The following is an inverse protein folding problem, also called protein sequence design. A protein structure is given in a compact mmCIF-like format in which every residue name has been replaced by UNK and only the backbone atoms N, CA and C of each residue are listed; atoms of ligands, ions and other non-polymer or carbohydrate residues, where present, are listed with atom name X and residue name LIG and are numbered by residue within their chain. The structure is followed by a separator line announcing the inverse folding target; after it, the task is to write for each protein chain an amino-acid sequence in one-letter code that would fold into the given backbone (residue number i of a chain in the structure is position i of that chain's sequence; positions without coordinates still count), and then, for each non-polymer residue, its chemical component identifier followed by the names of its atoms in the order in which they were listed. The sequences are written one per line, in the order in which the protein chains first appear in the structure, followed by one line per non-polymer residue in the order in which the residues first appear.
data_IF_845234081490
#
_entry.id   IF_845234081490
#
_cell.length_a   1.000
_cell.length_b   1.000
_cell.length_c   1.000
_cell.angle_alpha   90.00
_cell.angle_beta   90.00
_cell.angle_gamma   90.00
#
_symmetry.space_group_name_H-M   'P 1'
#
loop_
_entity.id
_entity.type
_entity.pdbx_description
1 polymer ?
#
# COMPACT_ATOMS: atom_id res chain seq x y z
N UNK A 1 5.32 -16.15 19.27
CA UNK A 1 4.28 -16.98 19.94
C UNK A 1 3.34 -17.12 18.65
N UNK A 2 3.11 -17.91 18.04
CA UNK A 2 2.39 -18.48 16.68
C UNK A 2 1.24 -19.26 16.92
N UNK A 3 -0.08 -17.94 17.39
CA UNK A 3 -1.12 -18.16 17.22
C UNK A 3 -1.69 -16.94 16.83
N UNK A 4 -1.74 -16.87 15.85
CA UNK A 4 -2.12 -15.68 14.21
C UNK A 4 -3.56 -16.52 14.32
N UNK A 5 -4.76 -16.60 14.88
CA UNK A 5 -5.32 -17.72 14.94
C UNK A 5 -5.94 -17.99 13.78
N UNK A 6 -6.48 -19.06 13.59
CA UNK A 6 -6.79 -19.46 11.32
C UNK A 6 -8.35 -19.14 10.99
N UNK A 7 -8.93 -18.18 11.92
CA UNK A 7 -9.66 -17.29 11.39
C UNK A 7 -9.55 -16.32 10.85
N UNK A 8 -8.50 -15.40 11.52
CA UNK A 8 -7.99 -13.99 11.13
C UNK A 8 -7.58 -14.04 9.67
N UNK A 9 -6.62 -15.58 8.94
CA UNK A 9 -6.27 -15.70 7.98
C UNK A 9 -7.56 -15.58 6.70
N UNK A 10 -8.35 -16.47 7.51
CA UNK A 10 -9.89 -16.12 6.61
C UNK A 10 -9.95 -14.92 6.13
N UNK A 11 -10.69 -14.44 7.05
CA UNK A 11 -11.58 -13.12 7.63
C UNK A 11 -10.57 -12.11 6.91
N UNK A 12 -9.08 -12.20 6.64
CA UNK A 12 -8.12 -11.02 6.31
C UNK A 12 -8.74 -10.70 4.90
N UNK A 13 -9.03 -11.47 3.75
CA UNK A 13 -9.62 -11.45 2.56
C UNK A 13 -11.02 -10.53 2.39
N UNK A 14 -11.66 -10.73 3.18
CA UNK A 14 -12.97 -10.45 3.10
C UNK A 14 -12.65 -8.95 3.69
N UNK A 15 -12.10 -8.83 4.75
CA UNK A 15 -11.98 -7.58 5.01
C UNK A 15 -11.44 -6.33 4.17
N UNK A 16 -10.47 -6.87 3.57
CA UNK A 16 -9.48 -6.60 2.85
C UNK A 16 -10.62 -5.74 1.25
N UNK A 17 -11.09 -6.69 0.49
CA UNK A 17 -11.96 -6.34 -0.43
C UNK A 17 -13.30 -6.15 -0.05
N UNK A 18 -13.77 -5.65 1.40
CA UNK A 18 -14.63 -4.46 2.20
C UNK A 18 -14.16 -3.44 2.00
N UNK A 19 -13.12 -3.17 2.27
CA UNK A 19 -12.54 -1.59 2.16
C UNK A 19 -12.31 -0.92 1.06
N UNK A 20 -11.39 -2.08 -0.06
CA UNK A 20 -11.37 -1.35 -1.68
C UNK A 20 -12.83 -1.21 -2.41
N UNK A 21 -13.81 -1.90 -1.81
CA UNK A 21 -15.16 -1.85 -1.76
C UNK A 21 -16.49 -0.47 -1.59
N UNK A 22 -15.47 -0.22 -0.16
CA UNK A 22 -15.98 0.86 -0.27
C UNK A 22 -15.06 2.27 -0.80
N UNK A 23 -13.80 1.71 -0.75
CA UNK A 23 -12.74 3.11 -1.51
C UNK A 23 -13.79 3.39 -2.96
N UNK A 24 -14.03 1.68 -3.54
CA UNK A 24 -14.87 2.37 -5.36
C UNK A 24 -16.19 3.15 -4.89
N UNK A 25 -17.07 2.49 -3.62
CA UNK A 25 -18.16 3.83 -3.69
C UNK A 25 -17.78 5.08 -3.56
N UNK A 26 -16.75 5.05 -2.49
CA UNK A 26 -16.26 6.98 -2.73
C UNK A 26 -15.91 7.57 -4.15
N UNK A 27 -15.09 6.79 -4.66
CA UNK A 27 -14.88 7.05 -6.01
C UNK A 27 -15.88 7.37 -6.87
N UNK A 28 -16.96 6.53 -6.69
CA UNK A 28 -18.51 7.08 -7.74
C UNK A 28 -19.31 8.38 -6.99
N UNK A 29 -18.58 8.52 -5.66
CA UNK A 29 -19.41 9.56 -4.92
C UNK A 29 -18.25 10.98 -5.92
N UNK A 30 -17.11 10.76 -5.37
CA UNK A 30 -16.38 12.00 -6.32
C UNK A 30 -16.76 12.58 -7.68
N UNK A 31 -17.48 10.96 -8.30
CA UNK A 31 -17.63 11.40 -9.83
C UNK A 31 -19.14 12.53 -9.88
N UNK A 32 -19.82 11.74 -8.78
CA UNK A 32 -21.01 12.51 -8.51
C UNK A 32 -21.76 14.16 -7.93
N UNK A 33 -20.96 13.75 -7.01
CA UNK A 33 -20.53 14.93 -6.01
C UNK A 33 -19.76 15.83 -6.14
N UNK A 34 -18.46 15.78 -6.74
CA UNK A 34 -17.57 16.53 -6.84
C UNK A 34 -17.17 16.82 -8.21
N UNK A 35 -16.21 17.79 -8.49
CA UNK A 35 -15.65 17.66 -10.00
C UNK A 35 -15.17 16.46 -10.68
N UNK A 36 -15.12 16.50 -11.96
CA UNK A 36 -14.39 15.54 -13.24
C UNK A 36 -12.84 15.12 -12.90
N UNK A 37 -12.41 16.37 -12.31
CA UNK A 37 -10.84 16.19 -12.13
C UNK A 37 -10.88 15.47 -10.62
N UNK A 38 -11.00 15.60 -9.60
CA UNK A 38 -11.72 14.89 -8.31
C UNK A 38 -11.65 13.06 -8.25
N UNK A 39 -12.80 13.35 -9.55
CA UNK A 39 -13.12 11.80 -9.53
C UNK A 39 -11.90 11.00 -10.56
N UNK A 40 -11.68 11.67 -11.43
CA UNK A 40 -10.07 10.99 -12.22
C UNK A 40 -8.96 10.83 -11.03
N UNK A 41 -9.02 11.89 -10.09
CA UNK A 41 -7.40 11.68 -8.98
C UNK A 41 -7.67 10.98 -7.93
N UNK A 42 -9.27 10.23 -7.93
CA UNK A 42 -9.44 9.56 -6.86
C UNK A 42 -9.09 8.25 -7.43
N UNK A 43 -9.91 7.99 -8.86
CA UNK A 43 -9.80 6.92 -9.57
C UNK A 43 -7.80 6.43 -10.07
N UNK A 44 -7.45 7.50 -10.00
CA UNK A 44 -5.93 6.91 -10.56
C UNK A 44 -5.22 6.65 -9.40
N UNK A 45 -5.49 7.25 -7.94
CA UNK A 45 -5.13 6.48 -6.44
C UNK A 45 -5.81 5.02 -6.50
N UNK A 46 -6.87 4.86 -6.72
CA UNK A 46 -7.36 3.06 -6.50
C UNK A 46 -7.22 2.92 -8.09
N UNK A 47 -6.75 3.07 -8.69
CA UNK A 47 -6.20 1.98 -10.06
C UNK A 47 -5.09 1.87 -9.24
N UNK A 48 -4.02 2.70 -8.57
CA UNK A 48 -2.35 2.54 -8.50
C UNK A 48 -2.43 1.58 -7.10
N UNK A 49 -3.82 1.84 -6.36
CA UNK A 49 -3.57 0.54 -5.54
C UNK A 49 -3.99 -1.06 -5.93
N UNK A 50 -4.99 -0.96 -6.28
CA UNK A 50 -5.16 -2.13 -7.08
C UNK A 50 -4.10 -3.00 -7.85
N UNK A 51 -3.06 -1.82 -9.05
CA UNK A 51 -2.13 -2.43 -9.38
C UNK A 51 -0.69 -2.83 -7.97
N UNK A 52 -0.84 -2.15 -7.32
CA UNK A 52 0.12 -3.05 -5.74
C UNK A 52 -0.44 -3.86 -5.23
N UNK A 53 -1.70 -4.30 -4.72
CA UNK A 53 -2.48 -5.23 -4.18
C UNK A 53 -2.09 -6.47 -5.11
N UNK A 54 -2.07 -6.56 -6.22
CA UNK A 54 -1.81 -7.51 -7.86
C UNK A 54 -0.17 -7.68 -7.71
N UNK A 55 0.66 -6.59 -7.26
CA UNK A 55 2.14 -6.94 -7.26
C UNK A 55 2.59 -7.15 -6.08
N UNK A 56 2.08 -6.86 -5.06
CA UNK A 56 2.48 -7.45 -3.47
C UNK A 56 1.87 -8.94 -3.20
N UNK A 57 0.75 -9.30 -4.02
CA UNK A 57 0.29 -10.57 -3.50
C UNK A 57 0.99 -11.61 -4.06
N UNK A 58 1.62 -11.47 -4.94
CA UNK A 58 2.67 -11.77 -6.01
C UNK A 58 3.90 -11.59 -6.05
N UNK A 59 4.65 -11.62 -5.12
CA UNK A 59 6.22 -11.07 -4.87
C UNK A 59 6.75 -12.47 -4.79
N UNK A 60 6.20 -13.83 -4.62
CA UNK A 60 6.97 -15.29 -4.62
C UNK A 60 6.93 -15.38 -5.58
N UNK A 61 5.65 -14.71 -7.22
CA UNK A 61 5.73 -15.40 -8.54
C UNK A 61 6.76 -14.61 -9.57
N UNK A 62 6.82 -15.04 -10.55
CA UNK A 62 7.74 -14.52 -11.64
C UNK A 62 6.19 -13.99 -12.49
N UNK A 63 5.90 -13.13 -13.46
CA UNK A 63 5.09 -12.55 -14.37
C UNK A 63 4.73 -13.59 -15.33
N UNK A 64 3.74 -13.84 -15.25
CA UNK A 64 3.14 -14.32 -16.49
C UNK A 64 3.37 -14.43 -17.78
N UNK A 65 3.47 -13.09 -18.16
CA UNK A 65 4.05 -12.82 -19.47
C UNK A 65 4.71 -11.24 -19.33
N UNK A 66 5.26 -10.86 -20.53
CA UNK A 66 5.78 -9.45 -20.61
C UNK A 66 4.53 -8.17 -20.94
N UNK A 67 3.70 -8.47 -21.05
CA UNK A 67 2.73 -7.66 -21.42
C UNK A 67 1.79 -7.56 -20.08
N UNK A 68 1.39 -8.89 -19.30
CA UNK A 68 1.30 -8.17 -17.71
C UNK A 68 1.83 -7.52 -16.83
N UNK A 69 3.69 -7.59 -17.69
CA UNK A 69 4.12 -6.60 -16.77
C UNK A 69 4.35 -5.51 -17.33
N UNK A 70 4.44 -4.63 -18.38
CA UNK A 70 4.22 -3.86 -19.15
C UNK A 70 2.85 -3.15 -18.84
N UNK A 71 1.74 -3.55 -18.80
CA UNK A 71 0.56 -3.31 -18.72
C UNK A 71 0.28 -2.79 -17.18
N UNK A 72 1.18 -3.56 -15.98
CA UNK A 72 0.99 -3.09 -14.80
C UNK A 72 2.03 -1.26 -14.54
N UNK A 73 3.17 -1.90 -15.21
CA UNK A 73 4.00 -0.54 -14.92
C UNK A 73 3.72 0.70 -16.04
N UNK A 74 3.03 0.47 -17.03
CA UNK A 74 2.33 1.54 -17.84
C UNK A 74 1.18 1.92 -16.94
N UNK A 75 0.24 1.71 -16.32
CA UNK A 75 -0.70 1.83 -15.31
C UNK A 75 -0.23 2.47 -14.20
N UNK A 76 0.54 2.40 -13.31
CA UNK A 76 1.49 2.92 -12.56
C UNK A 76 2.03 4.21 -13.01
N UNK A 77 2.13 4.41 -14.15
CA UNK A 77 3.39 5.64 -14.28
C UNK A 77 2.33 6.53 -14.52
N UNK A 78 0.93 5.75 -15.40
CA UNK A 78 -0.18 7.07 -15.65
C UNK A 78 -0.47 7.15 -14.35
N UNK A 79 -0.83 6.65 -13.37
CA UNK A 79 -1.16 6.98 -11.89
C UNK A 79 -0.73 8.17 -11.33
N UNK A 80 0.96 7.87 -11.52
CA UNK A 80 1.74 8.52 -10.83
C UNK A 80 1.73 10.06 -11.75
N UNK A 81 1.75 10.01 -12.75
CA UNK A 81 1.58 11.24 -13.57
C UNK A 81 0.29 12.35 -13.52
N UNK A 82 -0.66 11.89 -13.01
CA UNK A 82 -1.72 12.50 -12.47
C UNK A 82 -1.57 12.67 -10.59
N UNK A 83 -1.75 11.82 -10.05
CA UNK A 83 -0.73 12.23 -8.44
C UNK A 83 0.19 13.08 -8.50
N UNK A 84 1.01 13.35 -9.35
CA UNK A 84 2.10 14.29 -9.19
C UNK A 84 1.59 15.58 -9.51
N UNK A 85 0.76 15.89 -10.96
CA UNK A 85 -0.05 16.82 -11.23
C UNK A 85 -0.59 17.36 -9.67
N UNK A 86 -1.34 16.41 -9.23
CA UNK A 86 -2.33 17.00 -8.39
C UNK A 86 -1.42 17.57 -7.34
N UNK A 87 -0.13 16.83 -6.67
CA UNK A 87 0.58 17.49 -6.12
C UNK A 87 1.25 18.98 -6.03
N UNK A 88 1.39 18.96 -7.38
CA UNK A 88 2.11 20.30 -7.64
C UNK A 88 0.96 21.72 -7.60
N UNK A 89 -0.25 21.40 -7.66
CA UNK A 89 -1.49 21.85 -7.64
C UNK A 89 -1.51 22.67 -6.49
N UNK A 90 -1.58 21.65 -5.65
CA UNK A 90 -1.65 21.74 -3.60
C UNK A 90 -0.27 22.69 -3.19
N UNK A 91 0.66 22.53 -4.17
CA UNK A 91 1.79 23.70 -4.04
C UNK A 91 2.17 24.95 -4.54
N UNK A 92 0.79 25.07 -5.12
CA UNK A 92 0.70 26.15 -5.36
C UNK A 92 0.33 27.48 -4.35
N UNK A 93 1.37 28.66 -4.67
CA UNK A 93 1.43 29.63 -3.53
C UNK A 93 -0.09 30.20 -3.58
N UNK A 94 -1.10 30.33 -4.71
CA UNK A 94 -2.26 30.51 -4.20
C UNK A 94 -3.45 30.09 -3.58
N UNK A 95 -2.83 28.40 -4.04
CA UNK A 95 -3.78 27.11 -2.83
C UNK A 95 -3.85 26.90 -1.67
N UNK A 96 -2.08 27.46 -1.37
CA UNK A 96 -1.90 27.02 0.07
C UNK A 96 -2.63 28.22 1.02
N UNK A 97 -2.45 29.66 0.35
CA UNK A 97 -3.10 30.90 0.99
C UNK A 97 -4.90 30.80 1.29
N UNK A 98 -5.25 30.01 -0.06
CA UNK A 98 -6.49 29.79 0.16
C UNK A 98 -6.81 28.29 0.97
N UNK A 99 -6.57 27.96 0.89
CA UNK A 99 -6.95 25.88 1.47
C UNK A 99 -6.16 25.25 2.77
N UNK A 100 -4.95 26.62 2.64
CA UNK A 100 -3.78 26.20 3.67
C UNK A 100 -2.73 25.08 3.36
N UNK A 101 -1.78 24.41 3.91
CA UNK A 101 -0.75 23.66 3.61
C UNK A 101 -1.10 22.14 3.80
N UNK A 102 -2.32 21.89 4.72
CA UNK A 102 -2.40 20.57 4.84
C UNK A 102 -2.61 19.24 3.92
N UNK A 103 -3.12 19.89 2.83
CA UNK A 103 -3.69 19.05 1.79
C UNK A 103 -2.52 18.60 0.52
N UNK A 104 -1.48 19.43 0.69
CA UNK A 104 0.04 19.35 0.20
C UNK A 104 0.26 18.72 0.90
N UNK A 105 0.60 18.62 2.75
CA UNK A 105 1.45 18.11 3.16
C UNK A 105 0.97 16.06 3.21
N UNK A 106 -0.45 16.24 3.12
CA UNK A 106 -0.70 14.74 2.90
C UNK A 106 -0.55 14.15 1.77
N UNK A 107 -0.52 15.03 0.49
CA UNK A 107 -0.22 14.06 -0.82
C UNK A 107 1.37 13.91 -0.78
N UNK A 108 2.50 14.66 0.23
CA UNK A 108 3.29 14.10 -0.10
C UNK A 108 3.51 13.44 1.13
N UNK A 109 3.10 12.91 2.05
CA UNK A 109 3.24 11.95 2.70
C UNK A 109 2.55 10.75 2.28
N UNK A 110 1.86 10.59 1.78
CA UNK A 110 0.54 9.11 0.65
C UNK A 110 1.96 8.86 -0.47
N UNK A 111 2.34 10.05 -1.28
CA UNK A 111 3.52 9.50 -1.84
C UNK A 111 4.81 9.35 -1.51
N UNK A 112 5.19 9.58 -0.44
CA UNK A 112 6.19 9.09 0.49
C UNK A 112 5.73 7.54 1.08
N UNK A 113 4.71 7.11 1.18
CA UNK A 113 4.48 5.34 1.49
C UNK A 113 4.35 4.81 -0.09
N UNK A 114 3.89 5.53 -0.44
CA UNK A 114 4.11 4.81 -2.06
C UNK A 114 5.36 4.62 -2.74
N UNK A 115 6.35 4.97 -2.30
CA UNK A 115 8.06 5.45 -2.49
C UNK A 115 8.61 4.18 -1.84
N UNK A 116 7.81 4.19 -0.57
CA UNK A 116 8.46 3.20 0.68
C UNK A 116 7.71 1.84 -0.10
N UNK A 117 6.44 1.57 -0.41
CA UNK A 117 5.85 -0.03 -0.78
C UNK A 117 6.69 0.01 -2.34
N UNK A 118 6.72 0.74 -3.05
CA UNK A 118 7.34 0.83 -4.62
C UNK A 118 8.84 -0.21 -4.32
N UNK A 119 9.32 0.71 -3.28
CA UNK A 119 11.18 -0.06 -2.57
C UNK A 119 10.91 -1.49 -2.74
N UNK A 120 10.14 -1.43 -1.20
CA UNK A 120 9.21 -3.20 -0.94
C UNK A 120 9.40 -4.34 -2.68
N UNK A 121 8.54 -3.65 -3.04
CA UNK A 121 8.38 -4.61 -4.91
C UNK A 121 9.42 -4.73 -5.85
N UNK A 122 10.55 -3.84 -5.72
CA UNK A 122 11.59 -3.45 -6.51
C UNK A 122 12.81 -4.46 -5.78
N UNK A 123 12.80 -4.29 -4.40
CA UNK A 123 14.03 -5.14 -3.75
C UNK A 123 13.49 -5.97 -2.80
N UNK A 124 12.27 -7.21 -3.37
CA UNK A 124 12.09 -8.39 -2.31
C UNK A 124 13.27 -8.87 -1.66
N UNK A 125 13.87 -8.85 -0.79
CA UNK A 125 14.54 -9.91 0.03
C UNK A 125 16.08 -9.26 0.07
N UNK A 126 16.57 -10.25 1.48
CA UNK A 126 18.05 -9.98 2.09
C UNK A 126 18.04 -8.25 2.32
N UNK A 127 17.59 -7.86 2.77
CA UNK A 127 17.88 -6.57 3.68
C UNK A 127 18.53 -6.83 5.05
N UNK A 128 19.25 -5.58 5.19
CA UNK A 128 19.70 -5.63 6.56
C UNK A 128 18.81 -5.38 7.67
N UNK A 129 19.52 -5.57 8.68
CA UNK A 129 18.17 -5.36 9.87
C UNK A 129 18.06 -3.92 10.10
N UNK A 130 18.98 -3.50 10.20
CA UNK A 130 18.79 -2.04 10.13
C UNK A 130 18.10 -0.86 9.55
N UNK A 131 18.45 -1.64 7.71
CA UNK A 131 17.46 -1.08 6.62
C UNK A 131 16.17 -1.57 6.70
N UNK A 132 15.62 -2.30 6.92
CA UNK A 132 13.86 -2.81 7.38
C UNK A 132 13.83 -2.42 8.79
N UNK A 133 14.05 -2.01 9.95
CA UNK A 133 14.01 -0.79 11.01
C UNK A 133 13.84 0.33 10.36
N UNK A 134 14.69 1.35 9.73
CA UNK A 134 14.60 2.74 9.00
C UNK A 134 13.39 2.54 7.90
N UNK A 135 12.97 2.05 7.15
CA UNK A 135 12.27 1.41 6.30
C UNK A 135 10.70 1.23 7.42
N UNK A 136 10.46 0.75 8.01
CA UNK A 136 9.18 0.49 8.09
C UNK A 136 8.89 1.28 9.67
N UNK A 137 10.20 1.60 10.62
CA UNK A 137 9.85 3.21 11.04
C UNK A 137 9.52 4.54 10.01
N UNK A 138 10.22 4.80 9.25
CA UNK A 138 9.72 5.68 8.45
C UNK A 138 8.36 5.30 8.10
N UNK A 139 7.92 4.45 7.32
CA UNK A 139 6.33 3.52 7.63
C UNK A 139 6.00 4.23 8.47
N UNK A 140 5.61 3.83 9.68
CA UNK A 140 4.99 4.05 10.92
C UNK A 140 4.90 5.71 11.31
N UNK A 141 6.03 6.46 10.82
CA UNK A 141 6.16 7.75 10.99
C UNK A 141 4.97 8.78 10.42
N UNK A 142 5.15 7.81 8.73
CA UNK A 142 4.17 8.59 7.71
C UNK A 142 2.78 8.51 8.07
N UNK A 143 2.51 6.63 8.44
CA UNK A 143 0.99 6.51 8.61
C UNK A 143 0.46 7.26 10.02
N UNK A 144 1.34 7.75 10.94
CA UNK A 144 1.13 8.63 12.03
C UNK A 144 0.69 9.97 12.02
N UNK A 145 1.06 10.66 10.52
CA UNK A 145 1.20 11.95 10.12
C UNK A 145 0.04 11.78 9.34
N UNK A 146 -0.74 11.07 8.49
CA UNK A 146 -1.41 10.93 8.22
C UNK A 146 -3.31 10.68 8.54
N UNK A 147 -2.64 9.68 9.75
CA UNK A 147 -3.65 9.60 10.93
C UNK A 147 -4.39 11.17 11.86
N UNK A 148 -3.44 11.91 11.87
CA UNK A 148 -3.17 12.71 12.39
C UNK A 148 -3.82 13.91 10.99
N UNK A 149 -3.51 14.15 10.02
CA UNK A 149 -4.31 14.68 8.92
C UNK A 149 -5.90 14.40 8.98
N UNK A 150 -5.92 13.13 8.88
CA UNK A 150 -7.35 12.63 9.18
C UNK A 150 -7.84 13.16 10.62
N UNK A 151 -7.76 13.42 11.78
CA UNK A 151 -7.95 14.00 12.90
C UNK A 151 -8.20 15.42 12.37
N UNK A 152 -7.49 16.15 11.64
CA UNK A 152 -7.75 17.49 12.08
C UNK A 152 -9.01 17.91 10.95
N UNK A 153 -8.91 17.40 9.86
CA UNK A 153 -10.18 17.26 8.92
C UNK A 153 -11.36 17.07 10.10
N UNK A 154 -11.52 15.84 10.60
CA UNK A 154 -12.46 15.52 11.39
C UNK A 154 -12.62 16.94 12.83
N UNK A 155 -12.12 17.07 13.12
CA UNK A 155 -11.99 18.55 14.45
C UNK A 155 -12.59 19.91 13.14
N UNK A 156 -12.15 20.11 12.13
CA UNK A 156 -12.83 20.75 11.28
C UNK A 156 -14.21 21.39 10.82
N UNK A 157 -14.88 19.66 11.08
CA UNK A 157 -15.79 19.35 10.55
C UNK A 157 -16.26 19.06 9.21
N UNK A 158 -14.83 18.44 8.31
CA UNK A 158 -14.37 17.40 6.80
C UNK A 158 -14.75 16.12 7.07
N UNK A 159 -15.77 15.65 7.62
CA UNK A 159 -15.96 14.44 7.66
C UNK A 159 -16.01 13.38 6.30
N UNK A 160 -16.26 13.80 5.06
CA UNK A 160 -16.03 13.35 4.17
C UNK A 160 -14.80 13.09 3.75
N UNK A 161 -14.04 14.60 3.79
CA UNK A 161 -12.30 13.56 3.65
C UNK A 161 -11.61 12.84 5.05
N UNK A 162 -12.00 13.31 6.55
CA UNK A 162 -11.85 12.17 7.55
C UNK A 162 -12.00 10.53 7.02
N UNK A 163 -13.47 10.18 6.63
CA UNK A 163 -13.63 9.09 6.19
C UNK A 163 -12.80 8.96 5.46
N UNK A 164 -13.09 9.37 4.11
CA UNK A 164 -11.87 8.90 2.90
C UNK A 164 -10.53 8.50 3.07
N UNK A 165 -9.94 9.61 3.92
CA UNK A 165 -8.94 9.14 4.59
C UNK A 165 -8.11 8.24 5.41
N UNK A 166 -9.55 7.65 5.77
CA UNK A 166 -9.46 6.60 7.09
C UNK A 166 -9.31 4.94 6.16
N UNK A 167 -10.34 5.26 5.04
CA UNK A 167 -10.39 4.16 4.24
C UNK A 167 -8.95 3.95 3.39
N UNK A 168 -8.38 5.10 2.84
CA UNK A 168 -7.09 5.24 2.78
C UNK A 168 -6.23 4.36 3.02
N UNK A 169 -6.02 4.88 4.14
CA UNK A 169 -5.14 4.08 5.38
C UNK A 169 -5.56 2.92 5.28
N UNK A 170 -6.91 2.39 5.52
CA UNK A 170 -6.82 0.87 5.79
C UNK A 170 -6.65 -0.27 4.60
N UNK A 171 -6.96 0.49 3.14
CA UNK A 171 -6.06 0.00 2.05
C UNK A 171 -4.68 0.16 2.07
N UNK A 172 -3.80 1.07 2.31
CA UNK A 172 -2.68 1.01 2.13
C UNK A 172 -1.95 0.09 3.16
N UNK A 173 -2.33 -0.43 4.74
CA UNK A 173 -2.29 -1.26 5.57
C UNK A 173 -2.73 -2.21 5.00
N UNK A 174 -3.40 -2.60 4.37
CA UNK A 174 -3.54 -4.31 3.46
C UNK A 174 -2.87 -4.41 2.58
N UNK A 175 -1.91 -3.65 2.18
CA UNK A 175 -0.88 -3.69 1.01
C UNK A 175 0.30 -3.74 1.88
N UNK A 176 0.48 -3.15 2.60
CA UNK A 176 1.33 -3.23 3.32
C UNK A 176 1.55 -4.85 4.13
N UNK A 177 0.67 -5.21 4.36
CA UNK A 177 0.40 -6.42 5.32
C UNK A 177 0.72 -7.84 4.24
N UNK A 178 0.22 -7.47 3.22
CA UNK A 178 0.98 -8.46 2.36
C UNK A 178 2.70 -8.38 2.37
N UNK A 179 2.92 -7.49 2.15
CA UNK A 179 4.79 -7.18 1.82
C UNK A 179 5.03 -7.80 3.43
N UNK A 180 4.84 -7.27 4.73
CA UNK A 180 5.35 -8.20 5.82
C UNK A 180 5.13 -9.48 5.98
N UNK A 181 4.08 -9.80 5.39
CA UNK A 181 3.89 -11.95 5.51
C UNK A 181 4.96 -12.20 4.56
N UNK A 182 4.84 -11.56 3.29
CA UNK A 182 6.68 -12.05 2.26
C UNK A 182 7.82 -11.64 3.39
N UNK A 183 8.00 -10.93 4.17
CA UNK A 183 9.20 -10.84 4.62
C UNK A 183 9.61 -11.71 5.77
N UNK A 184 7.97 -12.27 6.49
CA UNK A 184 8.42 -13.14 7.19
C UNK A 184 9.88 -14.20 7.20
N UNK A 185 8.85 -14.52 6.25
CA UNK A 185 9.50 -15.80 5.16
C UNK A 185 11.07 -16.02 4.71
N UNK A 186 11.75 -14.54 4.81
CA UNK A 186 12.79 -14.68 4.10
C UNK A 186 14.00 -13.70 5.12
N UNK A 187 15.11 -14.74 5.72
CA UNK A 187 16.11 -14.13 6.37
C UNK A 187 16.94 -12.70 6.20
N UNK A 188 16.89 -12.38 7.04
CA UNK A 188 17.84 -11.18 6.89
C UNK A 188 19.60 -11.51 6.21
N UNK A 189 20.02 -10.44 5.23
CA UNK A 189 21.34 -10.77 4.62
C UNK A 189 22.41 -10.62 6.19
N UNK A 190 22.39 -10.06 6.76
CA UNK A 190 23.13 -9.68 8.02
C UNK A 190 22.67 -10.62 9.22
N UNK A 191 22.10 -11.90 9.13
CA UNK A 191 21.48 -13.15 9.99
C UNK A 191 22.67 -14.17 9.64
N UNK A 192 24.13 -14.53 10.48
CA UNK A 192 25.25 -15.26 10.58
C UNK A 192 24.63 -16.90 10.21
N UNK A 193 25.40 -17.53 9.99
CA UNK A 193 25.11 -18.80 9.38
C UNK A 193 24.12 -19.65 10.51
N UNK A 194 23.84 -19.53 11.40
CA UNK A 194 23.54 -20.10 12.80
C UNK A 194 22.35 -19.29 13.08
N UNK A 195 21.78 -18.65 13.24
CA UNK A 195 20.49 -17.87 13.47
C UNK A 195 19.71 -18.92 12.97
N UNK A 196 18.73 -19.03 13.26
CA UNK A 196 17.70 -20.31 13.38
C UNK A 196 16.84 -19.26 12.28
N UNK A 197 17.00 -19.98 11.18
CA UNK A 197 15.99 -19.60 9.96
C UNK A 197 14.82 -19.42 10.49
N UNK A 198 13.80 -18.41 9.71
CA UNK A 198 12.48 -17.92 10.26
C UNK A 198 11.84 -19.28 9.90
N UNK A 199 10.93 -20.06 10.68
CA UNK A 199 9.87 -21.15 10.69
C UNK A 199 10.05 -21.60 9.38
N UNK A 200 10.62 -22.81 9.10
CA UNK A 200 10.77 -23.18 7.33
C UNK A 200 9.43 -23.35 6.89
N UNK A 201 9.08 -22.61 5.64
CA UNK A 201 7.82 -23.34 5.18
C UNK A 201 7.57 -24.82 5.12
N UNK A 202 6.15 -24.62 5.41
CA UNK A 202 5.59 -25.87 5.59
C UNK A 202 6.14 -26.48 4.16
N UNK A 203 6.45 -27.75 4.16
CA UNK A 203 6.32 -29.05 3.40
C UNK A 203 5.33 -29.64 2.88
N UNK A 204 4.39 -28.64 2.34
CA UNK A 204 3.69 -29.16 1.01
C UNK A 204 4.42 -29.41 -0.06
N UNK A 205 5.45 -30.47 -0.10
CA UNK A 205 6.06 -31.17 -1.54
C UNK A 205 6.53 -31.96 -0.61
N UNK A 206 6.09 -33.23 -0.08
CA UNK A 206 6.35 -34.90 0.25
C UNK A 206 5.66 -35.56 -0.58
N UNK A 207 6.31 -35.74 -1.67
CA UNK A 207 6.66 -36.97 -1.90
C UNK A 207 5.54 -37.94 -2.39
N UNK A 208 4.65 -38.50 -3.43
CA UNK A 208 4.84 -39.36 -4.33
C UNK A 208 5.78 -40.28 -5.03
N UNK A 209 7.02 -40.49 -4.57
CA UNK A 209 7.24 -41.63 -4.93
C UNK A 209 7.08 -42.52 -5.95
N UNK A 210 8.29 -43.13 -7.13
CA UNK A 210 8.14 -43.93 -8.08
C UNK A 210 7.90 -45.24 -7.53
N UNK A 211 7.38 -46.06 -8.15
CA UNK A 211 7.42 -47.37 -8.59
C UNK A 211 6.84 -48.25 -8.85
N UNK A 212 7.45 -49.58 -9.88
CA UNK A 212 7.02 -50.28 -10.79
C UNK A 212 6.47 -49.81 -12.52
#
# INVERSE_FOLDING_TARGET
MAVAHPVLRRAFPYFKWTVFGLLGINVVLFFTEQTLVEGLDSLAWLTLLLLFEWETSQLDKPYVSRWEKWSIHAGRILAYGLILQSAVEYGAADYIAEHGAVDLWNALTWIGIVLLLEYDIYFPGEYARWEWYLRNGAKLVLYGALFVFALLWGLEGRWLNTYDALLWILCFFTIEFNVLEFEEEIPYSDAADGDPAPVAASPAAGQASGEV
#
